data_IF_525752877213
#
_entry.id   IF_525752877213
#
_cell.length_a   1.000
_cell.length_b   1.000
_cell.length_c   1.000
_cell.angle_alpha   90.00
_cell.angle_beta   90.00
_cell.angle_gamma   90.00
#
_symmetry.space_group_name_H-M   'P 1'
#
loop_
_entity.id
_entity.type
_entity.pdbx_description
1 polymer ?
#
# COMPACT_ATOMS: atom_id res chain seq x y z
N UNK A 1 28.09 7.26 -13.41
CA UNK A 1 28.08 8.35 -12.57
C UNK A 1 26.88 7.56 -11.60
N UNK A 2 27.21 8.06 -10.49
CA UNK A 2 26.31 7.73 -8.87
C UNK A 2 25.93 8.63 -8.87
N UNK A 3 24.26 9.11 -9.16
CA UNK A 3 24.20 10.05 -9.40
C UNK A 3 23.26 10.12 -7.83
N UNK A 4 23.41 11.30 -7.22
CA UNK A 4 22.45 11.25 -5.61
C UNK A 4 21.34 11.35 -5.44
N UNK A 5 21.00 10.06 -5.34
CA UNK A 5 19.57 9.86 -5.04
C UNK A 5 18.51 10.68 -4.03
N UNK A 6 17.67 11.53 -3.82
CA UNK A 6 17.07 12.44 -2.61
C UNK A 6 15.70 11.86 -2.99
N UNK A 7 15.10 10.81 -1.33
CA UNK A 7 14.06 10.93 -1.38
C UNK A 7 13.25 11.24 -0.22
N UNK A 8 12.11 11.81 -0.09
CA UNK A 8 11.23 11.80 0.72
C UNK A 8 9.17 11.94 0.60
N UNK A 9 9.19 11.08 1.87
CA UNK A 9 7.47 10.71 2.00
C UNK A 9 6.89 12.13 1.96
N UNK A 10 5.83 12.29 1.06
CA UNK A 10 4.91 13.07 0.95
C UNK A 10 3.31 12.45 1.49
N UNK A 11 3.38 11.64 1.60
CA UNK A 11 1.96 10.80 2.73
C UNK A 11 2.10 9.14 2.89
N UNK A 12 1.40 9.25 3.87
CA UNK A 12 1.31 7.77 4.30
C UNK A 12 -0.36 7.77 4.71
N UNK A 13 -1.06 7.08 4.39
CA UNK A 13 -2.45 6.86 4.51
C UNK A 13 -2.65 5.51 4.95
N UNK A 14 -3.34 5.42 6.10
CA UNK A 14 -3.93 3.27 6.39
C UNK A 14 -5.97 3.20 6.12
N UNK A 15 -6.19 2.11 5.80
CA UNK A 15 -7.41 2.37 5.54
C UNK A 15 -7.61 0.64 6.14
N UNK A 16 -8.63 0.72 6.97
CA UNK A 16 -9.15 -0.54 7.44
C UNK A 16 -10.26 -1.18 6.25
N UNK A 17 -10.08 -2.34 5.40
CA UNK A 17 -11.21 -3.13 4.61
C UNK A 17 -11.17 -4.62 5.52
N UNK A 18 -12.71 -4.41 5.29
CA UNK A 18 -13.64 -5.88 5.80
C UNK A 18 -13.96 -6.87 4.42
N UNK A 19 -13.37 -7.48 3.80
CA UNK A 19 -14.05 -8.58 3.26
C UNK A 19 -14.52 -9.62 3.53
N UNK A 20 -15.79 -9.91 2.92
CA UNK A 20 -16.30 -11.19 3.77
C UNK A 20 -16.41 -12.35 2.66
N UNK A 21 -16.13 -13.59 3.11
CA UNK A 21 -16.50 -14.94 2.28
C UNK A 21 -17.27 -15.47 2.38
N UNK A 22 -18.46 -15.86 1.69
CA UNK A 22 -19.33 -17.13 2.08
C UNK A 22 -19.36 -18.56 1.41
N UNK A 23 -18.50 -19.54 2.02
CA UNK A 23 -18.72 -20.78 1.56
C UNK A 23 -19.58 -21.76 0.51
N UNK A 24 -19.71 -21.42 -0.29
CA UNK A 24 -20.58 -21.78 -1.21
C UNK A 24 -21.17 -23.49 -1.39
N UNK A 25 -20.99 -24.20 -0.25
CA UNK A 25 -20.87 -25.71 -0.13
C UNK A 25 -21.64 -25.52 1.61
N UNK A 26 -21.13 -24.68 2.28
CA UNK A 26 -21.72 -24.65 3.76
C UNK A 26 -22.73 -23.20 3.83
N UNK A 27 -22.53 -22.41 3.16
CA UNK A 27 -23.23 -21.27 3.55
C UNK A 27 -22.40 -20.38 4.65
N UNK A 28 -21.83 -20.95 5.14
CA UNK A 28 -21.03 -20.31 6.45
C UNK A 28 -20.38 -18.73 6.09
N UNK A 29 -20.05 -17.66 6.67
CA UNK A 29 -19.47 -16.90 6.75
C UNK A 29 -18.40 -16.51 7.62
N UNK A 30 -17.27 -16.21 6.72
CA UNK A 30 -15.81 -15.84 7.23
C UNK A 30 -15.01 -13.94 6.93
N UNK A 31 -15.77 -13.80 8.03
CA UNK A 31 -14.97 -12.27 7.95
C UNK A 31 -13.86 -12.04 7.87
N UNK A 32 -13.09 -11.61 6.96
CA UNK A 32 -11.09 -10.83 6.97
C UNK A 32 -11.31 -9.91 6.71
N UNK A 33 -10.36 -8.83 8.08
CA UNK A 33 -9.83 -7.79 8.19
C UNK A 33 -8.54 -7.54 7.40
N UNK A 34 -8.56 -6.42 6.60
CA UNK A 34 -6.98 -5.90 6.06
C UNK A 34 -7.02 -4.50 6.27
N UNK A 35 -5.03 -4.88 6.35
CA UNK A 35 -4.92 -3.01 6.70
C UNK A 35 -4.08 -3.04 5.39
N UNK A 36 -4.43 -1.52 4.90
CA UNK A 36 -3.85 -1.36 3.53
C UNK A 36 -2.73 -0.29 3.95
N UNK A 37 -1.68 -0.15 4.08
CA UNK A 37 -0.85 0.78 4.11
C UNK A 37 -0.39 1.55 2.66
N UNK A 38 -0.83 2.90 2.65
CA UNK A 38 -0.19 3.05 1.27
C UNK A 38 1.09 4.86 1.32
N UNK A 39 1.88 4.65 0.90
CA UNK A 39 2.73 4.89 0.56
C UNK A 39 3.33 6.12 -0.37
N UNK A 40 3.22 7.17 -0.39
CA UNK A 40 3.88 7.85 -1.53
C UNK A 40 4.90 8.78 -1.37
N UNK A 41 6.46 8.43 -2.39
CA UNK A 41 7.41 9.33 -1.99
C UNK A 41 7.60 9.83 -3.40
N UNK A 42 8.14 10.96 -3.16
CA UNK A 42 8.92 12.29 -4.04
C UNK A 42 10.42 11.51 -4.29
N UNK A 43 10.69 11.36 -5.46
CA UNK A 43 12.74 11.00 -5.60
C UNK A 43 13.18 11.99 -6.77
N UNK A 44 14.44 12.68 -6.37
CA UNK A 44 14.92 13.14 -7.21
C UNK A 44 16.22 12.53 -7.98
N UNK A 45 15.74 12.08 -9.27
CA UNK A 45 16.91 10.82 -10.06
C UNK A 45 17.51 11.86 -11.30
N UNK A 46 18.86 11.73 -11.43
CA UNK A 46 19.16 12.66 -12.39
C UNK A 46 18.53 13.68 -12.61
N UNK A 47 18.14 14.75 -11.81
CA UNK A 47 17.63 16.17 -12.14
C UNK A 47 16.09 15.94 -12.43
N UNK A 48 15.43 15.09 -12.56
CA UNK A 48 14.05 14.78 -12.67
C UNK A 48 13.48 14.09 -11.02
N UNK A 49 12.14 15.19 -11.02
CA UNK A 49 11.40 14.65 -10.17
C UNK A 49 10.41 13.19 -10.17
N UNK A 50 10.43 12.70 -9.78
CA UNK A 50 9.89 11.19 -9.87
C UNK A 50 8.66 11.12 -8.81
N UNK A 51 7.55 10.27 -8.94
CA UNK A 51 6.66 9.92 -7.91
C UNK A 51 6.50 8.18 -7.35
N UNK A 52 7.04 7.57 -6.46
CA UNK A 52 6.82 6.22 -6.82
C UNK A 52 5.78 5.70 -5.52
N UNK A 53 4.50 5.10 -5.90
CA UNK A 53 3.49 4.91 -4.65
C UNK A 53 3.91 2.88 -4.75
N UNK A 54 3.75 3.01 -3.11
CA UNK A 54 4.04 1.99 -2.56
C UNK A 54 2.22 1.14 -2.02
N UNK A 55 2.07 0.00 -1.45
CA UNK A 55 0.99 -0.58 -1.44
C UNK A 55 1.45 -1.79 -0.04
N UNK A 56 1.39 -1.63 0.94
CA UNK A 56 1.58 -2.76 1.86
C UNK A 56 0.10 -3.32 2.11
N UNK A 57 -0.55 -4.80 1.92
CA UNK A 57 -1.73 -5.33 2.46
C UNK A 57 -1.37 -5.97 3.56
N UNK A 58 -1.84 -5.61 4.85
CA UNK A 58 -2.00 -6.72 5.90
C UNK A 58 -2.98 -7.81 6.09
N UNK A 59 -2.91 -8.63 6.82
CA UNK A 59 -4.17 -9.92 6.83
C UNK A 59 -3.93 -9.60 8.64
N UNK A 60 -5.05 -8.88 9.88
CA UNK A 60 -4.57 -9.08 11.16
C UNK A 60 -5.12 -10.86 11.42
#
# INVERSE_FOLDING_TARGET
MSGTQTSKQLSLSRETFEMKYTDPITDEETTYEYMIIRYTMAKWVNGELQFENSWEIMKD
#
